data_IF_430141474984
#
_entry.id   IF_430141474984
#
_cell.length_a   1.000
_cell.length_b   1.000
_cell.length_c   1.000
_cell.angle_alpha   90.00
_cell.angle_beta   90.00
_cell.angle_gamma   90.00
#
_symmetry.space_group_name_H-M   'P 1'
#
loop_
_entity.id
_entity.type
_entity.pdbx_description
1 polymer ?
#
# COMPACT_ATOMS: atom_id res chain seq x y z
N UNK A 1 23.70 35.06 11.96
CA UNK A 1 23.84 33.41 12.17
C UNK A 1 22.02 33.41 11.94
N UNK A 2 21.39 32.61 11.39
CA UNK A 2 20.28 32.27 11.68
C UNK A 2 20.62 30.94 12.58
N UNK A 3 19.97 30.86 13.60
CA UNK A 3 20.52 29.43 14.38
C UNK A 3 19.66 28.38 13.75
N UNK A 4 20.42 27.43 13.20
CA UNK A 4 19.77 25.82 12.70
C UNK A 4 18.75 25.82 13.49
N UNK A 5 17.60 25.78 13.14
CA UNK A 5 16.54 25.43 13.68
C UNK A 5 16.10 23.98 13.52
N UNK A 6 16.06 23.05 14.50
CA UNK A 6 16.54 21.84 14.16
C UNK A 6 14.82 21.28 13.81
N UNK A 7 14.68 19.87 12.77
CA UNK A 7 13.24 19.50 12.40
C UNK A 7 12.22 19.09 13.58
N UNK A 8 13.12 19.06 14.65
CA UNK A 8 12.21 18.25 15.39
C UNK A 8 11.50 19.53 16.37
N UNK A 9 11.56 20.98 16.26
CA UNK A 9 11.29 21.89 16.45
C UNK A 9 9.94 22.15 15.57
N UNK A 10 9.92 21.76 14.69
CA UNK A 10 9.03 22.03 13.63
C UNK A 10 7.50 22.00 13.97
N UNK A 11 6.47 22.07 14.10
CA UNK A 11 5.21 21.92 13.76
C UNK A 11 4.49 20.45 13.37
N UNK A 12 3.95 19.70 13.88
CA UNK A 12 3.10 18.53 12.75
C UNK A 12 3.06 18.70 11.75
N UNK A 13 2.11 19.20 11.66
CA UNK A 13 1.63 19.96 10.47
C UNK A 13 2.38 20.40 9.44
N UNK A 14 3.67 21.23 9.60
CA UNK A 14 5.01 21.42 8.60
C UNK A 14 5.89 20.13 8.36
N UNK A 15 5.72 19.31 9.12
CA UNK A 15 6.40 17.72 8.99
C UNK A 15 5.74 17.08 8.28
N UNK A 16 4.33 16.97 7.95
CA UNK A 16 3.62 16.35 7.44
C UNK A 16 3.58 16.62 5.78
N UNK A 17 3.62 18.02 5.59
CA UNK A 17 3.25 18.68 4.33
C UNK A 17 4.98 18.40 3.86
N UNK A 18 5.84 18.63 4.45
CA UNK A 18 7.01 18.21 4.27
C UNK A 18 7.22 16.21 3.65
N UNK A 19 6.60 15.78 4.26
CA UNK A 19 6.54 14.86 4.29
C UNK A 19 5.88 14.12 3.02
N UNK A 20 4.75 14.67 2.64
CA UNK A 20 3.80 14.71 1.30
C UNK A 20 4.18 14.66 -0.33
N UNK A 21 5.45 14.87 0.14
CA UNK A 21 6.24 15.24 -1.55
C UNK A 21 6.06 13.69 -2.14
N UNK A 22 6.30 14.39 -3.41
CA UNK A 22 6.07 12.71 -3.87
C UNK A 22 7.97 12.32 -4.17
N UNK A 23 8.93 13.38 -3.91
CA UNK A 23 9.56 12.80 -3.71
C UNK A 23 10.28 11.77 -2.35
N UNK A 24 9.62 11.64 -1.84
CA UNK A 24 9.97 11.25 -0.93
C UNK A 24 8.83 9.83 -0.48
N UNK A 25 9.70 8.72 -0.70
CA UNK A 25 8.69 7.52 -0.85
C UNK A 25 8.08 6.97 1.33
N UNK A 26 7.41 6.26 0.96
CA UNK A 26 6.73 5.73 2.22
C UNK A 26 7.72 5.33 3.12
N UNK A 27 8.91 4.46 2.23
CA UNK A 27 9.94 3.45 3.06
C UNK A 27 10.67 4.80 4.08
N UNK A 28 10.90 5.97 3.09
CA UNK A 28 11.92 6.79 3.58
C UNK A 28 10.70 7.16 4.99
N UNK A 29 9.78 7.99 4.78
CA UNK A 29 8.69 8.46 5.69
C UNK A 29 8.68 7.22 7.21
N UNK A 30 8.65 5.62 6.61
CA UNK A 30 8.68 5.06 7.75
C UNK A 30 10.24 5.08 8.70
N UNK A 31 11.66 4.98 7.69
CA UNK A 31 12.70 5.24 8.20
C UNK A 31 13.12 6.58 9.14
N UNK A 32 11.93 7.52 8.73
CA UNK A 32 12.21 8.83 9.44
C UNK A 32 11.40 8.75 10.72
N UNK A 33 10.12 8.07 10.27
CA UNK A 33 9.58 7.85 11.81
C UNK A 33 10.29 7.15 12.90
N UNK A 34 11.07 6.34 12.86
CA UNK A 34 11.87 5.30 13.47
C UNK A 34 13.38 6.40 14.39
N UNK A 35 13.23 7.27 13.48
CA UNK A 35 14.28 8.85 14.59
C UNK A 35 13.93 9.06 15.54
N UNK A 36 12.67 9.48 16.31
CA UNK A 36 12.81 10.00 17.32
C UNK A 36 11.13 10.03 17.51
N UNK A 37 10.99 10.30 18.89
CA UNK A 37 9.08 10.11 19.44
C UNK A 37 8.49 10.79 18.99
N UNK A 38 8.64 11.97 18.41
CA UNK A 38 8.37 13.63 18.34
C UNK A 38 7.52 13.33 16.99
N UNK A 39 8.73 12.71 16.20
CA UNK A 39 8.23 12.37 13.97
C UNK A 39 7.21 11.35 14.26
N UNK A 40 7.60 10.25 15.40
CA UNK A 40 7.07 8.67 15.45
C UNK A 40 5.21 9.15 15.86
N UNK A 41 5.18 10.20 16.36
CA UNK A 41 3.38 10.26 16.57
C UNK A 41 3.28 11.24 15.43
N UNK A 42 4.33 12.57 14.82
CA UNK A 42 3.64 12.88 13.71
C UNK A 42 3.26 12.17 12.74
N UNK A 43 3.91 11.39 12.16
CA UNK A 43 4.20 10.10 11.09
C UNK A 43 2.79 8.86 11.70
N UNK A 44 2.53 8.21 12.79
CA UNK A 44 1.80 7.65 12.72
C UNK A 44 0.02 7.93 13.24
N UNK A 45 0.31 9.38 13.51
CA UNK A 45 -0.92 10.01 14.16
C UNK A 45 -1.80 10.43 13.06
N UNK A 46 -1.53 10.97 11.85
CA UNK A 46 -1.36 11.68 10.38
C UNK A 46 -1.94 10.75 9.51
N UNK A 47 -3.27 10.64 9.47
CA UNK A 47 -4.01 9.80 8.84
C UNK A 47 -4.06 10.54 7.78
N UNK A 48 -4.55 11.76 7.18
CA UNK A 48 -3.63 12.07 5.69
C UNK A 48 -2.55 12.05 5.13
N UNK A 49 -1.33 12.17 5.91
CA UNK A 49 -0.04 11.63 5.01
C UNK A 49 0.00 10.07 4.83
N UNK A 50 -0.76 9.21 5.52
CA UNK A 50 -1.01 7.64 4.94
C UNK A 50 -1.85 7.44 3.77
N UNK A 51 -2.96 8.75 3.64
CA UNK A 51 -3.86 8.47 2.64
C UNK A 51 -2.95 9.10 1.60
N UNK A 52 -2.07 10.24 1.53
CA UNK A 52 -1.51 11.03 0.73
C UNK A 52 -0.32 9.79 0.43
N UNK A 53 0.26 9.16 1.16
CA UNK A 53 1.22 8.37 0.68
C UNK A 53 0.44 6.80 -0.18
N UNK A 54 -0.34 6.46 0.55
CA UNK A 54 -0.95 5.41 -0.14
C UNK A 54 -1.53 5.95 -1.90
N UNK A 55 -2.26 6.77 -2.36
CA UNK A 55 -2.43 7.35 -3.53
C UNK A 55 -1.33 7.58 -4.85
N UNK A 56 -0.36 8.23 -3.61
CA UNK A 56 1.11 8.14 -4.38
C UNK A 56 1.65 6.57 -5.08
N UNK A 57 1.43 5.99 -4.09
CA UNK A 57 2.27 4.29 -4.44
C UNK A 57 1.31 3.82 -5.56
N UNK A 58 -0.25 3.90 -5.24
CA UNK A 58 -1.06 3.54 -6.08
C UNK A 58 -1.94 4.23 -6.45
N UNK A 59 -1.79 5.37 -7.67
CA UNK A 59 -2.35 6.10 -8.06
C UNK A 59 -3.41 5.86 -9.16
N UNK A 60 -4.03 4.62 -9.51
CA UNK A 60 -4.71 4.09 -10.04
C UNK A 60 -5.97 3.80 -9.01
N UNK A 61 -5.98 3.76 -7.89
CA UNK A 61 -6.68 3.10 -6.99
C UNK A 61 -7.34 4.71 -6.23
N UNK A 62 -7.11 5.90 -7.10
CA UNK A 62 -7.77 6.94 -6.31
C UNK A 62 -9.43 6.99 -6.63
N UNK A 63 -9.59 7.19 -7.66
CA UNK A 63 -10.75 7.57 -8.36
C UNK A 63 -11.46 6.01 -7.79
N UNK A 64 -10.91 4.99 -6.98
CA UNK A 64 -11.84 3.45 -6.87
C UNK A 64 -12.48 3.96 -5.43
N UNK A 65 -11.31 4.98 -4.64
CA UNK A 65 -11.93 5.06 -3.11
C UNK A 65 -12.53 6.22 -3.16
N UNK A 66 -12.23 6.93 -3.99
CA UNK A 66 -13.43 8.41 -3.86
C UNK A 66 -14.74 7.96 -4.32
N UNK A 67 -15.18 6.89 -4.93
CA UNK A 67 -16.52 6.52 -5.54
C UNK A 67 -17.16 5.97 -4.11
N UNK A 68 -15.74 4.51 -4.11
CA UNK A 68 -16.47 3.80 -2.26
C UNK A 68 -16.85 4.71 -0.81
N UNK A 69 -15.74 5.91 -1.20
CA UNK A 69 -16.41 6.83 0.44
C UNK A 69 -17.61 7.26 -0.06
N UNK A 70 -17.91 7.63 -0.66
CA UNK A 70 -19.51 7.84 -0.89
C UNK A 70 -21.09 6.72 -1.18
N UNK A 71 -20.41 5.51 -1.13
CA UNK A 71 -21.39 4.79 -1.42
C UNK A 71 -21.65 3.92 -0.38
N UNK A 72 -20.51 3.44 0.52
CA UNK A 72 -20.34 2.21 1.63
C UNK A 72 -19.27 2.32 2.05
N UNK A 73 -18.12 1.98 1.93
CA UNK A 73 -16.76 2.02 2.25
C UNK A 73 -16.28 3.18 2.60
N UNK A 74 -15.88 3.35 3.94
CA UNK A 74 -14.98 4.53 4.29
C UNK A 74 -13.95 4.05 5.08
N UNK A 75 -12.84 4.54 4.61
CA UNK A 75 -11.00 4.16 5.16
C UNK A 75 -10.97 4.88 6.39
N UNK A 76 -11.32 4.11 7.46
CA UNK A 76 -11.23 4.85 9.20
C UNK A 76 -9.70 5.17 9.34
N UNK A 77 -8.90 4.45 8.88
CA UNK A 77 -7.33 4.16 9.64
C UNK A 77 -6.72 3.66 8.07
N UNK A 78 -6.32 5.01 7.66
CA UNK A 78 -4.73 4.71 6.50
C UNK A 78 -4.10 3.72 6.70
N UNK A 79 -3.22 3.47 7.64
CA UNK A 79 -2.17 3.23 8.42
C UNK A 79 -3.03 1.48 7.81
N UNK A 80 -3.90 1.47 8.63
CA UNK A 80 -4.25 0.24 8.38
C UNK A 80 -4.71 -0.33 7.40
N UNK A 81 -5.16 0.24 6.30
CA UNK A 81 -5.13 0.15 5.21
C UNK A 81 -4.16 -0.25 4.34
N UNK A 82 -3.39 0.42 4.25
CA UNK A 82 -1.90 0.61 4.00
C UNK A 82 -0.63 -0.89 4.44
N UNK A 83 -1.22 -1.46 5.48
CA UNK A 83 -0.85 -2.73 6.05
C UNK A 83 -1.27 -3.42 5.60
N UNK A 84 -3.00 -3.64 5.61
CA UNK A 84 -3.89 -4.49 4.83
C UNK A 84 -3.41 -4.82 3.53
N UNK A 85 -3.42 -3.74 2.29
CA UNK A 85 -2.75 -3.94 1.08
C UNK A 85 -1.42 -4.66 0.67
N UNK A 86 0.05 -4.14 1.83
CA UNK A 86 0.98 -4.83 1.78
C UNK A 86 0.82 -6.60 2.07
N UNK A 87 0.23 -6.63 3.04
CA UNK A 87 -0.42 -7.86 3.26
C UNK A 87 -0.66 -8.96 2.17
N UNK A 88 -1.96 -8.32 1.93
CA UNK A 88 -2.30 -8.59 0.54
C UNK A 88 -1.03 -9.10 -0.83
N UNK A 89 -0.19 -8.19 -0.75
CA UNK A 89 0.76 -8.18 -1.92
C UNK A 89 1.62 -9.11 -1.56
N UNK A 90 2.07 -9.45 -0.30
CA UNK A 90 2.88 -10.59 0.46
C UNK A 90 2.06 -11.82 -0.05
N UNK A 91 1.34 -12.20 0.36
CA UNK A 91 0.40 -13.28 0.17
C UNK A 91 0.36 -13.60 -1.50
N UNK A 92 -0.09 -12.40 -2.18
CA UNK A 92 0.42 -12.74 -4.29
C UNK A 92 1.83 -12.88 -3.79
N UNK A 93 2.55 -12.57 -3.81
CA UNK A 93 4.01 -12.66 -4.48
C UNK A 93 4.80 -14.12 -3.99
N UNK A 94 3.59 -14.84 -2.44
CA UNK A 94 4.32 -16.10 -1.91
C UNK A 94 3.03 -16.64 -2.88
N UNK A 95 2.11 -16.67 -3.38
CA UNK A 95 1.51 -17.86 -4.82
C UNK A 95 2.28 -17.76 -5.82
N UNK A 96 2.42 -16.37 -6.43
CA UNK A 96 3.23 -16.16 -7.30
C UNK A 96 4.35 -17.33 -7.51
N UNK A 97 5.42 -16.62 -6.46
CA UNK A 97 6.67 -17.68 -6.49
C UNK A 97 6.32 -19.50 -6.36
N UNK A 98 5.55 -19.70 -6.28
CA UNK A 98 5.27 -21.56 -6.29
C UNK A 98 4.79 -21.85 -7.41
N UNK A 99 3.81 -20.84 -8.56
CA UNK A 99 3.38 -20.63 -9.43
C UNK A 99 3.95 -21.55 -10.68
N UNK A 100 5.49 -21.50 -10.69
CA UNK A 100 6.75 -21.95 -11.64
C UNK A 100 6.70 -23.44 -11.16
N UNK A 101 7.13 -23.92 -10.05
CA UNK A 101 6.86 -25.21 -9.18
C UNK A 101 6.16 -26.31 -9.55
N UNK A 102 4.50 -25.22 -9.47
CA UNK A 102 3.26 -26.08 -9.43
C UNK A 102 2.73 -26.30 -11.07
N UNK A 103 2.75 -25.49 -11.68
CA UNK A 103 2.58 -25.72 -12.92
C UNK A 103 3.88 -25.76 -13.93
N UNK A 104 5.16 -25.71 -14.11
CA UNK A 104 6.13 -25.20 -15.02
C UNK A 104 5.85 -26.36 -16.46
N UNK A 105 5.44 -27.80 -15.75
CA UNK A 105 5.07 -28.82 -17.28
C UNK A 105 3.71 -28.71 -18.08
N UNK A 106 2.89 -27.33 -17.43
CA UNK A 106 1.61 -27.07 -18.01
C UNK A 106 1.70 -26.11 -18.92
N UNK A 107 1.41 -26.54 -20.18
CA UNK A 107 0.98 -25.56 -21.07
C UNK A 107 -0.13 -24.22 -21.13
N UNK A 108 -0.69 -24.63 -20.51
CA UNK A 108 -2.06 -23.65 -19.99
C UNK A 108 -2.12 -24.08 -18.41
N UNK A 109 -2.96 -23.45 -18.11
CA UNK A 109 -3.44 -23.35 -16.34
C UNK A 109 -4.84 -23.10 -16.48
N UNK A 110 -5.37 -24.01 -16.36
CA UNK A 110 -7.74 -23.89 -16.21
C UNK A 110 -7.16 -23.47 -15.36
N UNK A 111 -9.03 -22.67 -14.88
CA UNK A 111 -9.50 -22.09 -13.79
C UNK A 111 -9.46 -22.93 -12.27
N UNK A 112 -9.52 -24.46 -12.13
CA UNK A 112 -9.08 -24.88 -11.07
C UNK A 112 -7.40 -24.79 -10.55
N UNK A 113 -6.64 -24.52 -11.80
CA UNK A 113 -5.12 -24.33 -11.91
C UNK A 113 -5.28 -22.90 -10.71
N UNK A 114 -5.70 -21.94 -10.65
CA UNK A 114 -5.74 -20.74 -10.14
C UNK A 114 -6.63 -20.68 -8.64
N UNK A 115 -7.21 -21.37 -8.42
CA UNK A 115 -8.09 -21.50 -7.46
C UNK A 115 -7.55 -20.91 -5.59
N UNK A 116 -6.04 -21.42 -5.78
CA UNK A 116 -5.40 -20.58 -4.62
C UNK A 116 -5.42 -19.07 -4.60
N UNK A 117 -5.48 -18.68 -5.68
CA UNK A 117 -5.66 -17.19 -5.65
C UNK A 117 -6.73 -16.57 -5.51
N UNK A 118 -7.93 -16.90 -5.24
CA UNK A 118 -9.13 -16.99 -4.70
C UNK A 118 -9.58 -16.44 -3.59
N UNK A 119 -8.89 -17.02 -2.56
CA UNK A 119 -8.87 -16.07 -0.95
C UNK A 119 -8.43 -15.12 -1.00
N UNK A 120 -7.57 -14.53 -2.13
CA UNK A 120 -6.82 -13.02 -2.06
C UNK A 120 -7.64 -12.37 -2.52
N UNK A 121 -8.77 -12.26 -3.68
CA UNK A 121 -9.16 -11.63 -4.19
C UNK A 121 -10.79 -11.55 -3.37
N UNK A 122 -11.24 -12.41 -3.17
CA UNK A 122 -12.73 -12.53 -2.64
C UNK A 122 -13.09 -11.69 -1.17
N UNK A 123 -13.84 -11.07 -0.64
CA UNK A 123 -14.07 -10.93 0.61
C UNK A 123 -14.89 -11.54 1.08
N UNK A 124 -15.97 -12.31 0.59
CA UNK A 124 -16.46 -13.30 0.97
C UNK A 124 -15.51 -14.66 2.00
N UNK A 125 -14.58 -14.98 1.03
CA UNK A 125 -13.91 -15.83 1.45
C UNK A 125 -12.63 -15.40 2.88
N UNK A 126 -12.76 -13.84 3.37
CA UNK A 126 -12.07 -12.95 4.50
C UNK A 126 -10.98 -11.97 3.59
N UNK A 127 -10.73 -11.99 2.06
CA UNK A 127 -10.12 -10.85 2.30
C UNK A 127 -10.21 -9.55 1.87
N UNK A 128 -9.63 -8.78 2.16
CA UNK A 128 -10.15 -6.94 2.31
C UNK A 128 -11.47 -6.72 1.50
N UNK A 129 -11.75 -6.12 1.31
CA UNK A 129 -12.73 -5.78 0.79
C UNK A 129 -12.35 -4.46 -0.36
N UNK A 130 -11.05 -3.91 -0.38
CA UNK A 130 -10.20 -3.26 -1.41
C UNK A 130 -9.23 -4.38 -2.01
N UNK A 131 -9.01 -5.24 -1.90
CA UNK A 131 -7.94 -6.33 -2.13
C UNK A 131 -7.96 -6.41 -3.35
N UNK A 132 -9.00 -6.84 -4.26
CA UNK A 132 -9.29 -7.11 -5.88
C UNK A 132 -8.83 -5.78 -6.28
N UNK A 133 -8.61 -4.62 -6.35
CA UNK A 133 -8.51 -3.37 -6.66
C UNK A 133 -7.11 -3.41 -6.43
N UNK A 134 -6.67 -3.04 -5.32
CA UNK A 134 -5.08 -3.31 -5.12
C UNK A 134 -4.44 -4.23 -5.81
N UNK A 135 -4.50 -5.77 -5.47
CA UNK A 135 -3.88 -6.70 -6.48
C UNK A 135 -3.86 -6.55 -7.70
N UNK A 136 -5.10 -6.00 -8.44
CA UNK A 136 -4.95 -5.58 -9.72
C UNK A 136 -4.05 -5.44 -10.20
N UNK A 137 -3.96 -3.83 -9.76
CA UNK A 137 -2.70 -3.24 -9.47
C UNK A 137 -1.71 -3.96 -9.78
N UNK A 138 -1.48 -4.01 -8.56
CA UNK A 138 0.08 -4.88 -8.50
C UNK A 138 -0.04 -5.73 -9.56
N UNK A 139 -0.28 -6.54 -9.77
CA UNK A 139 -0.63 -7.50 -11.75
C UNK A 139 0.14 -6.85 -12.38
N UNK A 140 -0.79 -5.92 -12.88
CA UNK A 140 -0.27 -5.17 -13.94
C UNK A 140 0.34 -4.42 -13.92
N UNK A 141 0.94 -3.68 -12.51
CA UNK A 141 2.72 -3.11 -12.86
C UNK A 141 3.77 -4.01 -12.54
N UNK A 142 3.56 -5.49 -11.72
CA UNK A 142 4.61 -6.18 -12.12
C UNK A 142 4.89 -6.92 -13.97
N UNK A 143 3.62 -6.51 -14.55
CA UNK A 143 3.82 -7.66 -15.92
C UNK A 143 4.75 -6.23 -16.56
N UNK A 144 3.72 -5.20 -16.84
CA UNK A 144 4.47 -3.89 -17.42
C UNK A 144 5.88 -3.39 -16.91
N UNK A 145 6.40 -3.69 -15.92
CA UNK A 145 7.47 -3.65 -15.80
C UNK A 145 8.42 -4.94 -15.04
N UNK A 146 8.26 -5.59 -15.53
CA UNK A 146 9.02 -7.28 -15.00
C UNK A 146 10.42 -6.87 -14.25
N UNK A 147 10.27 -7.18 -13.15
CA UNK A 147 11.51 -7.00 -12.23
C UNK A 147 12.55 -7.91 -12.86
N UNK A 148 13.30 -7.31 -13.48
CA UNK A 148 15.04 -7.65 -14.22
C UNK A 148 16.02 -8.38 -12.98
#
# INVERSE_FOLDING_TARGET
>A
MAVDVLISFLPCEVIEYILESDNIKIKDVMNFAMTCKHVYRSVTNSNKLWRTKFLQRWPNLREIYEKMDKDEYKVSDWMEEFHSSLESRKKLMEELSEMSANHYKKQEISHSGLKNFLPLFRSELGAHPMAYHFLIDELIQLVERPVL
#
